data_IF_600727782905
#
_entry.id   IF_600727782905
#
_cell.length_a   1.000
_cell.length_b   1.000
_cell.length_c   1.000
_cell.angle_alpha   90.00
_cell.angle_beta   90.00
_cell.angle_gamma   90.00
#
_symmetry.space_group_name_H-M   'P 1'
#
loop_
_entity.id
_entity.type
_entity.pdbx_description
1 polymer ?
#
# COMPACT_ATOMS: atom_id res chain seq x y z
N UNK A 1 3.53 23.85 -10.23
CA UNK A 1 4.66 23.94 -11.42
C UNK A 1 5.35 22.09 -11.94
N UNK A 2 4.63 22.44 -13.42
CA UNK A 2 4.70 21.37 -14.13
C UNK A 2 5.98 20.80 -13.99
N UNK A 3 6.05 19.79 -13.78
CA UNK A 3 7.80 19.29 -14.18
C UNK A 3 7.60 18.17 -14.95
N UNK A 4 8.28 18.85 -15.67
CA UNK A 4 8.75 17.59 -17.21
C UNK A 4 9.14 16.34 -16.50
N UNK A 5 8.31 15.41 -16.86
CA UNK A 5 8.72 13.75 -16.18
C UNK A 5 9.68 13.59 -17.56
N UNK A 6 11.01 13.78 -17.56
CA UNK A 6 12.45 13.33 -18.06
C UNK A 6 12.22 11.90 -17.43
N UNK A 7 11.84 10.69 -17.81
CA UNK A 7 11.84 9.48 -17.82
C UNK A 7 13.22 9.66 -16.80
N UNK A 8 13.00 9.23 -15.65
CA UNK A 8 14.28 8.92 -14.50
C UNK A 8 14.80 7.11 -15.18
N UNK A 9 16.37 7.57 -15.27
CA UNK A 9 16.99 6.16 -15.55
C UNK A 9 16.33 4.98 -14.79
N UNK A 10 15.68 3.51 -15.21
CA UNK A 10 15.21 2.80 -14.36
C UNK A 10 16.14 2.44 -13.05
N UNK A 11 15.40 2.63 -12.14
CA UNK A 11 16.58 2.15 -11.05
C UNK A 11 17.22 0.71 -10.93
N UNK A 12 18.74 0.55 -10.72
CA UNK A 12 19.55 -0.64 -10.66
C UNK A 12 18.73 -1.57 -9.60
N UNK A 13 19.19 -2.49 -10.26
CA UNK A 13 19.07 -3.98 -9.48
C UNK A 13 19.53 -4.16 -8.66
N UNK A 14 19.26 -4.22 -6.78
CA UNK A 14 19.93 -4.58 -6.04
C UNK A 14 20.61 -5.73 -5.88
N UNK A 15 21.72 -5.97 -5.67
CA UNK A 15 23.28 -6.52 -5.76
C UNK A 15 22.65 -8.09 -4.78
N UNK A 16 21.99 -7.73 -3.40
CA UNK A 16 21.98 -8.17 -2.70
C UNK A 16 20.59 -7.68 -1.97
N UNK A 17 19.89 -9.05 -1.34
CA UNK A 17 18.62 -8.81 -0.44
C UNK A 17 18.46 -9.84 0.44
N UNK A 18 17.55 -9.22 1.59
CA UNK A 18 16.78 -10.32 2.51
C UNK A 18 15.90 -10.67 1.92
N UNK A 19 15.29 -11.55 2.09
CA UNK A 19 13.90 -12.14 2.00
C UNK A 19 13.51 -12.57 3.18
N UNK A 20 11.61 -12.43 3.45
CA UNK A 20 11.02 -12.49 3.90
C UNK A 20 11.41 -13.65 4.91
N UNK A 21 11.40 -14.93 4.48
CA UNK A 21 12.21 -16.08 5.32
C UNK A 21 13.41 -16.14 5.79
N UNK A 22 14.29 -14.85 5.45
CA UNK A 22 15.60 -14.37 6.74
C UNK A 22 16.69 -14.44 5.60
N UNK A 23 16.57 -15.86 4.33
CA UNK A 23 17.45 -16.29 3.61
C UNK A 23 17.99 -14.93 2.74
N UNK A 24 19.53 -14.73 2.54
CA UNK A 24 20.41 -13.32 2.15
C UNK A 24 20.35 -14.08 0.67
N UNK A 25 20.45 -13.58 -0.54
CA UNK A 25 20.18 -13.70 -1.40
C UNK A 25 20.81 -12.64 -2.44
N UNK A 26 21.73 -13.09 -3.44
CA UNK A 26 22.51 -12.07 -4.66
C UNK A 26 21.70 -12.25 -6.12
N UNK A 27 21.55 -11.28 -6.76
CA UNK A 27 21.38 -11.49 -7.85
C UNK A 27 22.15 -11.15 -8.97
N UNK A 28 22.85 -11.80 -9.82
CA UNK A 28 23.59 -11.39 -10.88
C UNK A 28 23.25 -10.14 -11.77
N UNK A 29 23.41 -9.38 -11.61
CA UNK A 29 22.96 -7.93 -12.77
C UNK A 29 23.38 -8.37 -14.11
N UNK A 30 24.73 -8.98 -14.67
CA UNK A 30 25.05 -8.84 -15.85
C UNK A 30 24.52 -10.12 -16.60
N UNK A 31 24.19 -11.32 -15.30
CA UNK A 31 23.60 -12.60 -16.05
C UNK A 31 22.05 -12.28 -16.35
N UNK A 32 21.67 -11.28 -15.46
CA UNK A 32 20.13 -11.00 -15.32
C UNK A 32 19.47 -10.29 -16.35
N UNK A 33 20.40 -9.09 -16.95
CA UNK A 33 20.27 -8.63 -17.85
C UNK A 33 20.23 -8.93 -19.33
N UNK A 34 21.41 -9.89 -19.48
CA UNK A 34 21.65 -10.94 -20.98
C UNK A 34 20.32 -11.82 -20.76
N UNK A 35 19.70 -12.36 -19.87
CA UNK A 35 19.41 -13.52 -20.15
C UNK A 35 17.77 -12.95 -19.82
N UNK A 36 17.50 -11.57 -19.73
CA UNK A 36 16.18 -10.94 -19.59
C UNK A 36 15.71 -10.36 -21.16
N UNK A 37 17.32 -10.27 -22.02
CA UNK A 37 17.18 -9.51 -23.21
C UNK A 37 16.60 -10.50 -24.19
N UNK A 38 17.51 -12.15 -23.83
CA UNK A 38 16.37 -13.66 -24.57
C UNK A 38 15.77 -14.17 -24.09
N UNK A 39 15.05 -13.48 -23.40
CA UNK A 39 13.50 -14.28 -22.91
C UNK A 39 12.36 -13.36 -23.94
N UNK A 40 11.95 -14.58 -24.36
CA UNK A 40 10.65 -14.71 -25.25
C UNK A 40 9.54 -14.07 -24.41
N UNK A 41 8.65 -12.64 -24.46
CA UNK A 41 7.84 -12.03 -23.58
C UNK A 41 6.78 -13.07 -24.35
N UNK A 42 6.08 -13.85 -23.36
CA UNK A 42 4.47 -14.42 -23.61
C UNK A 42 3.54 -13.30 -22.79
N UNK A 43 2.18 -13.96 -23.33
CA UNK A 43 1.24 -12.81 -22.87
C UNK A 43 1.33 -12.86 -21.30
N UNK A 44 1.92 -13.67 -20.10
CA UNK A 44 1.84 -13.51 -18.52
C UNK A 44 3.02 -13.25 -18.18
N UNK A 45 3.67 -12.02 -18.13
CA UNK A 45 4.88 -11.11 -17.83
C UNK A 45 5.67 -11.77 -16.45
N UNK A 46 4.51 -12.07 -15.76
CA UNK A 46 5.03 -12.79 -13.87
C UNK A 46 5.65 -14.00 -14.69
N UNK A 47 5.06 -14.63 -15.76
CA UNK A 47 6.01 -16.11 -16.01
C UNK A 47 7.47 -15.71 -16.67
N UNK A 48 7.23 -14.65 -17.57
CA UNK A 48 8.69 -14.43 -18.31
C UNK A 48 9.99 -13.95 -17.07
N UNK A 49 9.17 -13.67 -15.81
CA UNK A 49 9.97 -13.20 -14.65
C UNK A 49 10.28 -14.43 -14.07
N UNK A 50 9.35 -15.64 -14.08
CA UNK A 50 10.03 -16.69 -12.87
C UNK A 50 10.77 -17.83 -14.67
N UNK A 51 10.54 -17.68 -15.74
CA UNK A 51 11.79 -18.04 -16.66
C UNK A 51 13.18 -17.20 -16.48
N UNK A 52 12.99 -15.69 -15.94
CA UNK A 52 14.41 -15.08 -15.71
C UNK A 52 15.35 -15.70 -14.42
N UNK A 53 14.32 -15.80 -13.02
CA UNK A 53 14.57 -16.20 -12.01
C UNK A 53 15.28 -17.48 -11.52
N UNK A 54 14.23 -18.25 -12.55
CA UNK A 54 14.85 -19.49 -12.45
C UNK A 54 16.29 -19.76 -13.46
N UNK A 55 16.82 -19.34 -13.98
CA UNK A 55 17.98 -19.28 -15.14
C UNK A 55 19.32 -19.46 -13.94
N UNK A 56 19.94 -20.63 -14.17
CA UNK A 56 21.04 -21.37 -13.50
C UNK A 56 22.03 -19.80 -13.27
N UNK A 57 22.39 -19.70 -11.46
CA UNK A 57 23.20 -18.70 -11.48
C UNK A 57 22.79 -17.24 -11.41
N UNK A 58 21.16 -17.07 -11.71
CA UNK A 58 21.17 -15.59 -11.65
C UNK A 58 20.54 -15.27 -10.59
N UNK A 59 20.06 -16.11 -9.55
CA UNK A 59 19.57 -16.17 -7.92
C UNK A 59 20.74 -17.03 -6.95
N UNK A 60 21.63 -16.30 -6.57
CA UNK A 60 22.51 -16.96 -5.77
C UNK A 60 22.41 -16.51 -4.12
N UNK A 61 23.23 -17.64 -2.95
CA UNK A 61 23.04 -17.28 -1.96
C UNK A 61 24.76 -17.79 -1.34
N UNK A 62 25.23 -18.19 -0.40
CA UNK A 62 26.01 -18.02 0.30
C UNK A 62 26.94 -19.81 0.01
N UNK A 63 26.25 -20.52 -0.07
CA UNK A 63 25.90 -22.13 -0.51
C UNK A 63 25.91 -22.70 -2.17
N UNK A 64 25.47 -21.25 -3.07
CA UNK A 64 25.67 -21.42 -4.50
C UNK A 64 24.37 -20.77 -5.21
N UNK A 65 24.28 -21.18 -6.11
CA UNK A 65 23.16 -21.39 -7.35
C UNK A 65 21.64 -21.45 -6.34
N UNK A 66 20.52 -20.89 -6.57
CA UNK A 66 19.18 -21.21 -5.59
C UNK A 66 18.21 -21.53 -7.07
N UNK A 67 17.33 -22.49 -6.40
CA UNK A 67 16.77 -22.90 -6.61
C UNK A 67 15.45 -21.94 -6.33
N UNK A 68 14.74 -21.11 -7.20
CA UNK A 68 13.88 -20.42 -7.54
C UNK A 68 12.57 -20.94 -7.05
N UNK A 69 12.20 -21.69 -7.59
CA UNK A 69 11.15 -23.12 -7.41
C UNK A 69 10.80 -23.88 -6.17
N UNK A 70 12.07 -23.69 -5.47
CA UNK A 70 11.39 -24.14 -4.13
C UNK A 70 11.35 -22.92 -3.03
N UNK A 71 11.90 -21.63 -3.24
CA UNK A 71 11.32 -20.35 -2.38
C UNK A 71 9.87 -20.43 -2.36
N UNK A 72 9.61 -20.17 -0.73
CA UNK A 72 8.82 -19.50 -0.63
C UNK A 72 7.86 -18.98 -1.53
N UNK A 73 6.67 -18.73 -1.55
CA UNK A 73 5.87 -17.80 -2.57
C UNK A 73 6.12 -16.10 -2.20
N UNK A 74 6.38 -16.14 -0.98
CA UNK A 74 6.74 -14.55 -0.30
C UNK A 74 8.11 -13.92 -0.66
N UNK A 75 8.77 -15.41 -0.52
CA UNK A 75 10.28 -15.06 -1.34
C UNK A 75 10.21 -14.41 -2.79
N UNK A 76 9.63 -15.57 -3.45
CA UNK A 76 9.53 -15.47 -4.58
C UNK A 76 9.04 -14.21 -5.24
N UNK A 77 7.94 -13.64 -4.63
CA UNK A 77 6.94 -12.14 -5.16
C UNK A 77 8.10 -10.91 -5.27
N UNK A 78 9.27 -11.14 -3.69
CA UNK A 78 10.32 -10.16 -3.78
C UNK A 78 11.19 -9.62 -5.01
N UNK A 79 11.09 -11.26 -5.28
CA UNK A 79 12.60 -11.20 -6.37
C UNK A 79 11.55 -10.56 -7.40
N UNK A 80 10.27 -11.00 -7.68
CA UNK A 80 9.67 -10.61 -8.96
C UNK A 80 9.38 -9.27 -8.97
N UNK A 81 8.99 -8.66 -7.97
CA UNK A 81 8.97 -7.22 -7.88
C UNK A 81 10.30 -6.13 -7.96
N UNK A 82 10.96 -6.65 -7.96
CA UNK A 82 12.81 -6.60 -7.59
C UNK A 82 12.94 -6.58 -9.09
N UNK A 83 12.76 -8.00 -10.24
CA UNK A 83 13.12 -7.80 -11.63
C UNK A 83 12.12 -6.57 -11.94
N UNK A 84 10.83 -6.15 -11.74
CA UNK A 84 10.01 -5.53 -12.83
C UNK A 84 10.82 -3.57 -12.23
N UNK A 85 10.79 -3.69 -10.84
CA UNK A 85 11.08 -2.38 -10.42
C UNK A 85 12.96 -2.10 -11.47
N UNK A 86 13.60 -3.22 -11.58
CA UNK A 86 14.85 -2.77 -12.29
C UNK A 86 13.87 -2.87 -14.05
N UNK A 87 13.52 -3.08 -14.16
CA UNK A 87 12.67 -3.02 -15.89
C UNK A 87 13.46 -3.83 -16.74
N UNK A 88 13.87 -4.99 -16.27
CA UNK A 88 14.38 -6.48 -17.08
C UNK A 88 13.21 -7.44 -17.78
N UNK A 89 11.97 -6.78 -16.41
CA UNK A 89 10.43 -7.52 -17.36
C UNK A 89 10.10 -6.02 -17.48
N UNK A 90 9.23 -5.41 -18.65
CA UNK A 90 8.62 -4.35 -18.48
C UNK A 90 6.93 -4.03 -17.41
N UNK A 91 6.90 -3.83 -16.32
CA UNK A 91 5.86 -4.01 -16.01
C UNK A 91 4.74 -3.16 -16.34
N UNK A 92 3.72 -3.53 -16.78
CA UNK A 92 1.97 -2.40 -17.17
C UNK A 92 2.04 -1.58 -16.04
N UNK A 93 1.23 -0.16 -16.70
CA UNK A 93 1.08 0.86 -16.08
C UNK A 93 -0.29 0.56 -15.61
N UNK A 94 -0.75 0.38 -14.48
CA UNK A 94 -2.05 0.67 -13.60
C UNK A 94 -2.77 1.91 -13.58
N UNK A 95 -4.03 1.95 -14.05
CA UNK A 95 -4.49 3.28 -13.64
C UNK A 95 -5.28 3.35 -12.32
N UNK A 96 -4.89 4.76 -11.51
CA UNK A 96 -5.15 4.36 -10.22
C UNK A 96 -5.68 5.83 -10.07
N UNK A 97 -6.99 5.93 -9.07
CA UNK A 97 -8.03 6.63 -9.17
C UNK A 97 -7.87 7.45 -7.75
N UNK A 98 -7.97 8.85 -7.59
CA UNK A 98 -7.38 9.23 -6.16
C UNK A 98 -8.99 9.56 -5.37
N UNK A 99 -8.96 8.95 -4.15
CA UNK A 99 -9.90 8.49 -3.42
C UNK A 99 -10.44 9.73 -3.04
N UNK A 100 -9.49 10.84 -2.38
CA UNK A 100 -9.91 11.92 -2.10
C UNK A 100 -10.27 13.15 -2.92
N UNK A 101 -9.76 12.88 -4.35
CA UNK A 101 -10.46 14.52 -5.33
C UNK A 101 -10.43 13.52 -6.57
N UNK A 102 -10.60 12.69 -6.76
CA UNK A 102 -10.67 11.44 -8.33
C UNK A 102 -10.02 11.82 -9.08
N UNK A 103 -8.92 12.50 -9.01
CA UNK A 103 -7.89 12.61 -9.80
C UNK A 103 -7.01 11.12 -10.38
N UNK A 104 -7.03 10.76 -11.53
CA UNK A 104 -6.64 9.65 -11.93
C UNK A 104 -5.11 9.99 -12.71
N UNK A 105 -4.13 8.63 -12.34
CA UNK A 105 -2.92 8.73 -13.09
C UNK A 105 -2.48 7.14 -13.26
N UNK A 106 -1.27 7.40 -13.79
CA UNK A 106 -0.87 5.86 -14.27
C UNK A 106 0.56 5.58 -13.33
N UNK A 107 0.76 4.66 -12.76
CA UNK A 107 1.89 4.12 -12.49
C UNK A 107 2.25 2.37 -12.45
N UNK A 108 3.38 2.06 -12.89
CA UNK A 108 3.58 0.96 -12.50
C UNK A 108 4.54 0.27 -11.53
N UNK A 109 3.47 -0.61 -10.91
CA UNK A 109 3.74 -0.37 -9.05
C UNK A 109 4.51 -0.91 -8.19
N UNK A 110 5.29 -1.85 -9.04
CA UNK A 110 6.91 -2.24 -8.81
C UNK A 110 8.08 -1.30 -8.68
N UNK A 111 8.30 -0.34 -9.76
CA UNK A 111 8.83 1.15 -9.90
C UNK A 111 8.57 2.05 -8.57
N UNK A 112 7.09 1.92 -7.99
CA UNK A 112 7.38 2.77 -6.57
C UNK A 112 7.65 2.08 -5.49
N UNK A 113 7.96 0.76 -5.45
CA UNK A 113 8.17 -0.39 -4.20
C UNK A 113 9.48 -0.01 -3.59
N UNK A 114 9.18 0.27 -2.17
CA UNK A 114 10.65 1.09 -1.26
C UNK A 114 11.44 -0.42 -0.97
N UNK A 115 12.92 -0.46 -1.77
CA UNK A 115 13.57 -1.79 -2.15
C UNK A 115 14.21 -1.92 -0.60
N UNK A 116 13.84 -0.47 -0.01
CA UNK A 116 15.02 -0.49 1.91
C UNK A 116 15.18 -1.66 2.59
N UNK A 117 13.69 -2.28 3.18
CA UNK A 117 13.34 -3.08 4.12
C UNK A 117 14.66 -4.56 3.69
N UNK A 118 14.32 -4.63 2.39
CA UNK A 118 15.10 -6.21 2.07
C UNK A 118 16.47 -5.37 1.58
N UNK A 119 16.73 -4.81 0.82
CA UNK A 119 17.82 -4.21 0.07
C UNK A 119 19.45 -4.75 2.35
N UNK A 120 18.60 -3.47 3.07
CA UNK A 120 19.23 -3.67 4.61
C UNK A 120 19.05 -4.06 5.43
N UNK A 121 18.34 -5.58 5.16
CA UNK A 121 18.17 -6.48 6.10
C UNK A 121 17.53 -5.33 7.38
N UNK A 122 16.34 -5.01 7.44
CA UNK A 122 15.57 -4.48 7.79
C UNK A 122 14.16 -5.38 7.98
N UNK A 123 13.70 -6.56 8.15
CA UNK A 123 12.73 -7.10 7.68
C UNK A 123 12.48 -7.80 9.71
N UNK A 124 12.11 -7.06 9.97
CA UNK A 124 11.97 -7.17 11.54
C UNK A 124 10.71 -6.16 12.35
N UNK A 125 9.72 -5.65 11.41
CA UNK A 125 8.87 -5.59 12.21
C UNK A 125 7.97 -6.36 12.19
N UNK A 126 7.36 -6.45 13.54
CA UNK A 126 5.96 -7.46 14.25
C UNK A 126 4.67 -6.94 13.58
N UNK A 127 4.48 -6.32 13.15
CA UNK A 127 3.28 -6.13 12.30
C UNK A 127 3.52 -6.56 10.63
N UNK A 128 4.41 -5.64 10.33
CA UNK A 128 4.44 -5.86 8.52
C UNK A 128 5.94 -6.69 8.42
N UNK A 129 5.99 -7.58 8.63
CA UNK A 129 7.10 -8.33 8.62
C UNK A 129 6.29 -10.18 9.35
N UNK A 130 4.98 -9.94 9.90
CA UNK A 130 4.58 -11.42 10.77
C UNK A 130 4.49 -12.31 9.81
N UNK A 131 4.47 -13.20 9.82
CA UNK A 131 4.19 -14.73 9.01
C UNK A 131 2.90 -14.86 8.89
N UNK A 132 2.16 -15.39 8.03
CA UNK A 132 0.80 -16.04 8.05
C UNK A 132 0.60 -16.97 8.79
N UNK A 133 -0.12 -17.15 9.69
CA UNK A 133 -0.77 -18.71 10.34
C UNK A 133 -0.99 -19.30 10.00
N UNK A 134 -0.39 -20.09 9.16
CA UNK A 134 -0.95 -21.15 8.64
C UNK A 134 -1.67 -22.79 9.44
N UNK A 135 -1.75 -22.32 10.31
CA UNK A 135 -2.07 -23.12 11.01
C UNK A 135 -3.53 -22.90 11.82
N UNK A 136 -3.49 -21.72 11.66
CA UNK A 136 -5.16 -21.58 12.48
C UNK A 136 -6.60 -21.19 10.70
N UNK A 137 -7.62 -21.43 11.29
CA UNK A 137 -8.58 -21.13 10.41
C UNK A 137 -8.98 -19.80 10.38
N UNK A 138 -8.79 -19.34 8.87
CA UNK A 138 -9.38 -18.11 8.91
C UNK A 138 -10.95 -17.75 8.73
N UNK A 139 -11.13 -16.68 8.84
CA UNK A 139 -12.61 -16.44 8.48
C UNK A 139 -12.84 -15.88 7.38
N UNK A 140 -14.33 -16.83 6.91
CA UNK A 140 -15.08 -16.31 5.65
C UNK A 140 -16.66 -16.16 5.62
N UNK A 141 -16.70 -15.31 4.64
CA UNK A 141 -18.51 -15.75 4.79
C UNK A 141 -18.76 -17.26 4.33
N UNK A 142 -19.96 -17.08 4.74
CA UNK A 142 -20.87 -18.15 4.73
C UNK A 142 -20.80 -19.14 3.39
N UNK A 143 -20.20 -20.49 3.29
CA UNK A 143 -20.48 -20.70 1.85
C UNK A 143 -20.85 -22.35 2.23
N UNK A 144 -21.74 -23.15 1.12
CA UNK A 144 -21.84 -24.56 1.79
C UNK A 144 -21.24 -25.70 1.33
N UNK A 145 -20.61 -26.52 2.06
CA UNK A 145 -20.02 -27.77 1.49
C UNK A 145 -20.95 -29.06 1.75
N UNK A 146 -20.41 -29.98 0.91
CA UNK A 146 -20.92 -31.22 1.79
C UNK A 146 -20.52 -31.80 3.04
N UNK A 147 -20.17 -31.07 4.24
CA UNK A 147 -19.89 -31.59 4.97
C UNK A 147 -20.60 -30.20 6.14
N UNK A 148 -21.54 -29.39 4.95
CA UNK A 148 -22.50 -28.28 5.99
C UNK A 148 -22.16 -27.04 5.94
N UNK A 149 -22.24 -26.07 6.59
CA UNK A 149 -21.55 -24.87 6.42
C UNK A 149 -21.25 -24.48 6.53
N UNK A 150 -20.01 -24.30 6.27
CA UNK A 150 -18.28 -23.47 6.51
C UNK A 150 -18.21 -21.98 6.60
N UNK A 151 -17.88 -21.27 7.10
CA UNK A 151 -17.34 -19.84 7.51
C UNK A 151 -16.07 -19.54 8.08
N UNK A 152 -14.96 -20.66 7.88
CA UNK A 152 -13.56 -21.01 7.84
C UNK A 152 -12.79 -21.45 6.75
N UNK A 153 -11.29 -20.89 6.19
CA UNK A 153 -10.84 -22.01 5.45
C UNK A 153 -9.22 -22.14 5.73
N UNK A 154 -8.80 -23.25 5.63
CA UNK A 154 -7.28 -23.08 6.04
C UNK A 154 -6.27 -23.27 4.79
N UNK A 155 -4.97 -22.31 4.95
CA UNK A 155 -4.31 -22.40 3.83
C UNK A 155 -2.72 -23.63 4.06
N UNK A 156 -2.27 -23.84 3.32
CA UNK A 156 -0.86 -24.12 3.86
C UNK A 156 0.11 -23.34 2.67
N UNK A 157 1.48 -23.26 3.08
CA UNK A 157 2.96 -22.63 2.76
C UNK A 157 2.81 -23.11 1.34
N UNK A 158 3.33 -22.53 0.50
CA UNK A 158 3.10 -22.69 -1.26
C UNK A 158 4.74 -22.24 -1.71
N UNK A 159 5.49 -23.25 -2.71
CA UNK A 159 6.02 -22.99 -3.14
C UNK A 159 6.05 -22.01 -4.45
N UNK A 160 7.33 -21.44 -5.32
CA UNK A 160 6.98 -21.05 -6.43
C UNK A 160 6.25 -22.33 -7.65
N UNK A 161 7.12 -23.33 -7.50
CA UNK A 161 6.99 -24.36 -8.23
C UNK A 161 5.22 -25.52 -8.07
N UNK A 162 5.19 -25.61 -6.81
CA UNK A 162 3.78 -26.04 -5.66
C UNK A 162 2.48 -24.90 -6.73
N UNK A 163 3.01 -23.63 -7.07
CA UNK A 163 1.95 -22.36 -7.27
C UNK A 163 2.18 -22.59 -9.16
N UNK A 164 3.33 -22.75 -9.49
CA UNK A 164 3.77 -22.40 -11.57
C UNK A 164 1.84 -22.24 -11.46
N UNK A 165 1.17 -23.39 -11.77
CA UNK A 165 0.02 -23.57 -12.31
C UNK A 165 -1.26 -22.59 -12.39
N UNK A 166 -0.67 -21.55 -11.54
CA UNK A 166 -1.38 -19.85 -11.17
C UNK A 166 -0.91 -19.18 -12.27
N UNK A 167 0.18 -19.03 -12.65
CA UNK A 167 0.93 -18.50 -13.29
C UNK A 167 1.03 -18.93 -15.05
N UNK A 168 0.02 -18.76 -15.71
CA UNK A 168 -0.14 -19.32 -16.98
C UNK A 168 0.67 -18.71 -18.19
N UNK A 169 1.27 -18.90 -18.69
CA UNK A 169 2.19 -18.02 -19.94
C UNK A 169 0.79 -18.37 -21.02
N UNK A 170 -0.27 -18.35 -21.39
CA UNK A 170 -1.14 -18.51 -22.43
C UNK A 170 -2.01 -17.55 -22.15
N UNK A 171 -2.17 -16.58 -21.14
CA UNK A 171 -3.09 -15.13 -21.01
C UNK A 171 -4.24 -15.80 -20.73
N UNK A 172 -4.91 -16.96 -20.57
CA UNK A 172 -6.02 -17.86 -20.05
C UNK A 172 -6.62 -17.68 -18.42
N UNK A 173 -7.71 -17.47 -17.91
CA UNK A 173 -8.28 -17.73 -16.89
C UNK A 173 -7.82 -19.66 -16.09
N UNK A 174 -7.97 -19.19 -15.58
CA UNK A 174 -6.96 -20.49 -15.11
C UNK A 174 -8.47 -21.04 -14.26
N UNK A 175 -8.76 -22.48 -14.99
CA UNK A 175 -10.31 -22.70 -14.52
C UNK A 175 -9.67 -23.25 -12.70
N UNK A 176 -11.01 -23.70 -12.51
CA UNK A 176 -11.26 -24.00 -11.00
C UNK A 176 -11.27 -25.36 -10.98
N UNK A 177 -10.01 -26.18 -10.56
CA UNK A 177 -9.98 -27.00 -10.17
C UNK A 177 -9.38 -28.47 -9.03
N UNK A 178 -8.76 -29.33 -9.10
CA UNK A 178 -8.41 -30.00 -8.27
C UNK A 178 -6.70 -29.38 -8.20
N UNK A 179 -6.27 -29.40 -9.45
CA UNK A 179 -4.98 -29.07 -9.37
C UNK A 179 -5.07 -27.32 -9.05
N UNK A 180 -5.64 -26.51 -9.12
CA UNK A 180 -5.59 -25.03 -8.90
C UNK A 180 -5.82 -25.19 -7.60
N UNK A 181 -6.76 -25.84 -6.81
CA UNK A 181 -6.80 -25.93 -5.53
C UNK A 181 -5.67 -26.37 -4.52
N UNK A 182 -5.23 -27.12 -5.09
CA UNK A 182 -3.70 -27.90 -4.82
C UNK A 182 -2.93 -26.39 -4.81
N UNK A 183 -2.49 -26.10 -5.44
CA UNK A 183 -1.58 -24.97 -6.17
C UNK A 183 -2.09 -23.55 -5.29
N UNK A 184 -2.86 -23.11 -4.44
CA UNK A 184 -3.82 -22.00 -3.77
C UNK A 184 -3.13 -22.43 -2.35
N UNK A 185 -2.98 -23.72 -2.06
CA UNK A 185 -2.69 -24.19 -1.09
C UNK A 185 -3.66 -24.44 -0.29
N UNK A 186 -5.18 -24.37 -0.65
CA UNK A 186 -6.62 -24.73 0.62
C UNK A 186 -6.67 -26.09 0.71
N UNK A 187 -6.29 -26.53 2.16
CA UNK A 187 -6.40 -27.91 2.95
C UNK A 187 -7.46 -27.98 3.06
N UNK A 188 -8.47 -27.15 3.72
CA UNK A 188 -9.97 -27.21 4.34
C UNK A 188 -10.60 -25.83 4.03
N UNK A 189 -11.94 -26.06 4.22
CA UNK A 189 -13.03 -25.17 4.47
C UNK A 189 -14.22 -25.61 5.12
N UNK A 190 -14.12 -25.44 6.21
CA UNK A 190 -14.70 -25.60 7.69
C UNK A 190 -14.41 -27.18 7.93
N UNK A 191 -15.04 -28.23 7.78
CA UNK A 191 -14.42 -29.72 7.96
C UNK A 191 -14.62 -30.10 6.89
N UNK A 192 -14.61 -29.58 6.04
CA UNK A 192 -14.18 -30.52 4.36
C UNK A 192 -13.03 -30.77 3.96
N UNK A 193 -12.46 -31.53 3.95
CA UNK A 193 -10.72 -31.71 3.36
C UNK A 193 -10.84 -32.56 2.18
N UNK A 194 -12.07 -32.91 1.67
CA UNK A 194 -11.57 -33.20 0.14
C UNK A 194 -11.81 -32.45 -0.87
N UNK A 195 -10.79 -32.81 -1.65
CA UNK A 195 -10.21 -31.37 -2.70
C UNK A 195 -11.59 -31.57 -3.58
N UNK A 196 -12.07 -32.76 -4.16
CA UNK A 196 -12.83 -32.49 -4.83
C UNK A 196 -14.77 -31.55 -4.46
N UNK A 197 -14.34 -31.92 -3.15
CA UNK A 197 -15.81 -31.08 -2.54
C UNK A 197 -15.15 -29.65 -2.63
N UNK A 198 -14.24 -29.47 -2.15
CA UNK A 198 -14.06 -27.70 -1.68
C UNK A 198 -13.96 -27.30 -3.17
N UNK A 199 -13.29 -28.02 -4.63
CA UNK A 199 -13.44 -27.10 -5.83
C UNK A 199 -15.47 -27.04 -6.04
N UNK A 200 -15.79 -27.90 -5.87
CA UNK A 200 -17.90 -27.60 -5.95
C UNK A 200 -18.10 -27.04 -4.98
N UNK A 201 -17.56 -26.19 -3.78
CA UNK A 201 -17.98 -25.38 -2.81
C UNK A 201 -17.50 -23.78 -3.50
N UNK A 202 -15.98 -23.64 -3.77
CA UNK A 202 -15.70 -22.74 -3.69
C UNK A 202 -16.73 -22.15 -5.30
N UNK A 203 -16.80 -23.42 -6.44
CA UNK A 203 -17.54 -22.80 -7.83
C UNK A 203 -18.89 -21.74 -7.34
N UNK A 204 -19.81 -22.63 -6.35
CA UNK A 204 -20.87 -22.07 -6.08
C UNK A 204 -20.76 -20.83 -4.88
N UNK A 205 -19.75 -20.67 -4.34
CA UNK A 205 -19.49 -19.39 -3.24
C UNK A 205 -20.09 -18.35 -4.34
N UNK A 206 -20.60 -17.59 -3.15
CA UNK A 206 -20.53 -15.89 -3.90
C UNK A 206 -19.51 -15.03 -4.04
N UNK A 207 -19.70 -14.00 -4.60
CA UNK A 207 -18.25 -13.18 -4.77
C UNK A 207 -17.79 -12.67 -3.76
N UNK A 208 -18.33 -12.36 -2.77
CA UNK A 208 -17.75 -12.16 -1.22
C UNK A 208 -16.48 -13.10 -0.79
N UNK A 209 -17.37 -14.27 -0.49
CA UNK A 209 -16.68 -15.23 -0.35
C UNK A 209 -15.25 -15.76 -1.19
N UNK A 210 -15.01 -15.43 -2.34
CA UNK A 210 -14.06 -15.56 -2.89
C UNK A 210 -13.15 -14.66 -2.99
N UNK A 211 -13.65 -13.13 -2.80
CA UNK A 211 -12.88 -11.83 -2.32
C UNK A 211 -12.22 -12.47 -1.28
N UNK A 212 -12.89 -12.50 -0.09
CA UNK A 212 -12.13 -12.60 0.79
C UNK A 212 -11.18 -14.14 0.65
N UNK A 213 -11.38 -14.95 -0.08
CA UNK A 213 -10.63 -16.61 0.17
C UNK A 213 -9.49 -15.63 -0.93
N UNK A 214 -9.44 -14.85 -1.65
CA UNK A 214 -8.45 -14.58 -2.57
C UNK A 214 -7.56 -13.10 -1.53
N UNK A 215 -8.22 -12.52 -0.56
CA UNK A 215 -7.34 -11.29 0.54
C UNK A 215 -6.48 -12.55 0.78
N UNK A 216 -6.98 -13.30 1.87
CA UNK A 216 -6.34 -14.60 2.71
C UNK A 216 -5.00 -14.53 1.75
N UNK A 217 -5.39 -15.38 0.31
CA UNK A 217 -4.38 -15.77 0.07
C UNK A 217 -3.28 -15.09 -0.16
N UNK A 218 -3.45 -13.68 -0.90
CA UNK A 218 -2.42 -13.05 -1.10
C UNK A 218 -1.46 -12.28 0.13
N UNK A 219 -2.64 -12.31 1.42
CA UNK A 219 -1.77 -11.98 2.74
C UNK A 219 -0.62 -13.06 3.08
N UNK A 220 -1.63 -14.16 3.28
CA UNK A 220 -0.68 -15.57 3.04
C UNK A 220 0.96 -15.40 2.12
N UNK A 221 0.46 -14.93 0.77
CA UNK A 221 2.18 -15.09 0.49
C UNK A 221 2.38 -13.89 -0.77
N UNK A 222 2.01 -12.56 -0.29
CA UNK A 222 2.61 -11.35 -0.69
C UNK A 222 3.71 -11.04 0.88
N UNK A 223 4.41 -10.61 0.75
CA UNK A 223 4.75 -9.45 2.01
C UNK A 223 3.59 -8.20 2.03
N UNK A 224 3.12 -7.87 3.22
CA UNK A 224 2.61 -6.37 3.52
C UNK A 224 3.28 -5.39 2.93
N UNK A 225 4.51 -5.53 2.80
CA UNK A 225 5.87 -4.55 2.28
C UNK A 225 6.04 -4.09 0.98
N UNK A 226 5.16 -5.48 -0.04
CA UNK A 226 4.85 -5.50 -1.54
C UNK A 226 4.15 -4.52 -1.58
N UNK A 227 3.50 -3.56 -1.63
CA UNK A 227 2.72 -2.40 -1.95
C UNK A 227 4.14 -1.55 -2.47
N UNK A 228 3.17 -0.11 -3.05
CA UNK A 228 3.83 1.05 -3.04
C UNK A 228 3.12 2.74 -2.64
N UNK A 229 3.65 2.87 -1.65
CA UNK A 229 2.84 4.15 -1.92
C UNK A 229 3.24 5.66 -3.18
N UNK A 230 1.77 5.61 -3.79
CA UNK A 230 1.99 6.42 -4.88
C UNK A 230 1.06 7.75 -4.24
N UNK A 231 1.47 9.15 -5.13
CA UNK A 231 0.72 10.48 -4.40
C UNK A 231 0.24 11.07 -5.59
N UNK A 232 -1.18 11.46 -5.56
CA UNK A 232 -1.71 12.25 -5.96
C UNK A 232 -1.44 13.37 -6.23
N UNK A 233 -0.88 13.73 -8.03
CA UNK A 233 -0.08 15.45 -8.05
C UNK A 233 -1.29 16.32 -7.78
N UNK A 234 -2.32 16.65 -7.36
CA UNK A 234 -3.81 17.07 -7.75
C UNK A 234 -3.42 17.73 -6.36
N UNK A 235 -3.91 16.71 -4.88
CA UNK A 235 -4.01 16.94 -3.94
C UNK A 235 -3.39 16.72 -2.90
N UNK A 236 -2.03 15.47 -3.62
CA UNK A 236 -0.98 15.14 -2.71
C UNK A 236 -1.45 14.09 -1.61
N UNK A 237 -2.51 13.40 -1.96
CA UNK A 237 -3.54 11.95 -1.24
C UNK A 237 -2.48 10.98 -1.36
N UNK A 238 -2.01 10.13 -0.80
CA UNK A 238 -1.54 8.58 -0.55
C UNK A 238 -2.59 7.36 -1.30
N UNK A 239 -2.50 7.06 -2.37
CA UNK A 239 -2.60 5.86 -2.57
C UNK A 239 -1.56 4.56 -2.37
N UNK A 240 -2.42 3.43 -2.08
CA UNK A 240 -1.57 2.50 -2.48
C UNK A 240 -2.19 1.64 -2.87
N UNK A 241 -0.79 1.04 -3.71
CA UNK A 241 -1.09 -0.10 -4.70
C UNK A 241 -0.30 -1.15 -5.08
N UNK A 242 -0.75 -2.12 -5.09
CA UNK A 242 -0.53 -3.49 -4.99
C UNK A 242 0.83 -4.00 -6.21
N UNK A 243 2.04 -4.57 -5.38
CA UNK A 243 3.22 -4.93 -6.57
C UNK A 243 3.67 -6.55 -6.36
N UNK A 244 3.98 -7.16 -7.11
CA UNK A 244 3.11 -6.40 -8.94
C UNK A 244 2.23 -6.37 -8.55
N UNK A 245 2.10 -5.28 -9.73
CA UNK A 245 0.76 -5.57 -10.19
C UNK A 245 -0.32 -6.61 -10.61
N UNK A 246 0.25 -7.39 -11.46
CA UNK A 246 -0.21 -8.68 -11.88
C UNK A 246 -0.53 -9.90 -10.54
N UNK A 247 -1.82 -10.07 -10.06
CA UNK A 247 -1.98 -10.90 -8.81
C UNK A 247 -2.45 -12.43 -9.22
N UNK A 248 -1.76 -13.42 -8.64
CA UNK A 248 -2.12 -14.87 -9.15
C UNK A 248 -3.76 -15.38 -9.11
N UNK A 249 -4.10 -14.53 -8.03
CA UNK A 249 -5.88 -14.94 -7.79
C UNK A 249 -6.44 -13.95 -8.66
N UNK A 250 -6.40 -13.30 -9.52
CA UNK A 250 -7.19 -12.54 -10.47
C UNK A 250 -7.24 -13.11 -11.94
N UNK A 251 -6.14 -14.04 -11.70
CA UNK A 251 -6.19 -15.39 -13.14
C UNK A 251 -7.14 -16.27 -12.73
N UNK A 252 -8.05 -16.55 -11.42
CA UNK A 252 -8.31 -17.48 -11.25
C UNK A 252 -9.85 -16.67 -10.94
N UNK A 253 -9.92 -15.21 -10.37
CA UNK A 253 -11.29 -14.73 -10.34
C UNK A 253 -11.82 -13.97 -11.71
N UNK A 254 -11.68 -14.05 -12.73
CA UNK A 254 -12.12 -13.77 -14.10
C UNK A 254 -12.77 -14.25 -14.59
N UNK A 255 -13.35 -15.46 -13.66
CA UNK A 255 -14.85 -16.14 -14.68
C UNK A 255 -15.90 -15.58 -13.39
N UNK A 256 -16.15 -14.91 -13.07
CA UNK A 256 -17.37 -13.93 -12.37
C UNK A 256 -16.45 -12.42 -12.72
N UNK A 257 -17.37 -11.39 -12.98
CA UNK A 257 -16.92 -9.87 -12.91
C UNK A 257 -17.37 -9.73 -11.83
N UNK A 258 -16.01 -9.05 -10.65
CA UNK A 258 -16.92 -8.40 -9.86
C UNK A 258 -16.62 -6.62 -10.06
N UNK A 259 -18.46 -6.21 -9.95
CA UNK A 259 -18.49 -5.15 -9.61
C UNK A 259 -18.42 -4.18 -8.55
N UNK A 260 -18.08 -3.39 -8.88
CA UNK A 260 -17.48 -2.05 -8.08
C UNK A 260 -18.25 -1.74 -7.71
N UNK A 261 -19.99 -1.68 -7.56
CA UNK A 261 -20.91 -1.79 -6.89
C UNK A 261 -21.22 -2.52 -5.26
N UNK A 262 -20.49 -4.17 -4.49
CA UNK A 262 -21.17 -4.07 -3.66
C UNK A 262 -21.19 -4.26 -2.56
N UNK A 263 -21.78 -2.99 -2.60
CA UNK A 263 -21.79 -2.53 -0.80
C UNK A 263 -22.87 -3.40 0.22
N UNK A 264 -21.62 -4.03 1.49
CA UNK A 264 -22.18 -5.19 2.03
C UNK A 264 -23.50 -5.01 2.25
N UNK A 265 -24.50 -5.91 1.96
CA UNK A 265 -25.82 -5.72 2.03
C UNK A 265 -26.01 -5.75 2.97
N UNK A 266 -26.83 -4.69 3.75
CA UNK A 266 -27.28 -4.45 5.24
C UNK A 266 -26.49 -3.47 5.97
N UNK A 267 -25.37 -2.96 5.71
CA UNK A 267 -24.99 -1.74 6.09
C UNK A 267 -26.04 -0.23 5.84
N UNK A 268 -26.11 0.47 7.09
CA UNK A 268 -27.06 1.70 6.76
C UNK A 268 -25.71 2.54 5.84
N UNK A 269 -26.95 3.36 5.01
CA UNK A 269 -26.31 4.06 4.26
C UNK A 269 -25.50 5.14 4.76
N UNK A 270 -24.28 5.82 4.09
CA UNK A 270 -23.64 6.64 4.61
C UNK A 270 -24.49 8.04 4.77
N UNK A 271 -24.77 8.66 6.00
CA UNK A 271 -25.77 10.01 6.30
C UNK A 271 -25.39 10.66 4.92
N UNK A 272 -26.70 11.18 4.38
CA UNK A 272 -26.62 12.78 3.84
C UNK A 272 -25.60 13.87 4.08
N UNK A 273 -25.30 15.08 3.74
CA UNK A 273 -24.29 16.21 3.68
C UNK A 273 -25.37 16.83 5.16
N UNK A 274 -26.31 17.03 4.85
CA UNK A 274 -27.24 17.16 5.75
C UNK A 274 -27.87 16.89 7.33
N UNK A 275 -27.78 15.27 7.20
CA UNK A 275 -27.42 14.56 8.13
C UNK A 275 -26.42 14.59 9.19
N UNK A 276 -25.00 14.93 8.14
CA UNK A 276 -23.93 14.99 8.59
C UNK A 276 -23.73 16.28 9.56
N UNK A 277 -24.14 17.90 8.49
CA UNK A 277 -24.17 18.56 9.72
C UNK A 277 -25.00 18.56 10.93
N UNK A 278 -26.17 18.30 10.90
CA UNK A 278 -26.71 17.79 11.92
C UNK A 278 -26.08 17.32 13.30
N UNK A 279 -25.92 15.70 12.83
CA UNK A 279 -25.00 15.07 13.70
C UNK A 279 -23.80 16.01 14.59
N UNK A 280 -22.54 16.96 13.38
CA UNK A 280 -21.43 17.87 13.52
C UNK A 280 -21.98 18.53 14.15
N UNK A 281 -23.28 19.47 14.17
CA UNK A 281 -23.31 20.56 15.35
C UNK A 281 -23.89 19.77 16.82
N UNK A 282 -24.52 18.93 16.75
CA UNK A 282 -25.09 18.15 17.86
C UNK A 282 -23.94 17.88 18.73
N UNK A 283 -22.51 17.22 18.09
CA UNK A 283 -21.06 16.95 18.95
C UNK A 283 -21.00 17.77 18.93
N UNK A 284 -20.97 18.88 18.10
CA UNK A 284 -19.95 20.62 18.48
C UNK A 284 -20.36 21.59 19.65
N UNK A 285 -21.66 20.92 20.22
CA UNK A 285 -22.75 21.98 21.55
C UNK A 285 -21.86 21.01 22.47
N UNK A 286 -21.77 19.75 22.33
CA UNK A 286 -21.24 18.79 23.40
C UNK A 286 -19.85 18.61 23.84
N UNK A 287 -18.69 18.91 22.71
CA UNK A 287 -17.35 18.54 22.85
C UNK A 287 -17.30 19.98 23.33
N UNK A 288 -17.56 21.26 22.68
CA UNK A 288 -17.59 22.60 23.21
C UNK A 288 -17.61 23.08 24.34
N UNK A 289 -18.66 22.80 25.03
CA UNK A 289 -19.16 23.03 26.36
C UNK A 289 -18.34 22.25 27.24
N UNK A 290 -18.32 21.34 27.07
CA UNK A 290 -16.97 20.05 27.67
C UNK A 290 -15.77 20.79 27.74
N UNK A 291 -14.99 21.74 27.19
CA UNK A 291 -14.08 21.95 26.62
C UNK A 291 -13.80 23.47 26.99
N UNK A 292 -15.26 23.76 26.91
CA UNK A 292 -15.22 25.67 27.36
C UNK A 292 -14.95 26.84 26.18
N UNK A 293 -15.30 25.86 24.80
CA UNK A 293 -14.75 26.41 23.86
C UNK A 293 -15.91 27.45 22.92
N UNK A 294 -15.53 29.11 22.85
CA UNK A 294 -16.15 29.79 22.43
C UNK A 294 -16.31 30.53 21.49
N UNK A 295 -16.07 31.15 20.40
CA UNK A 295 -16.27 31.50 19.13
C UNK A 295 -15.58 31.09 18.49
N UNK A 296 -15.44 29.67 18.17
CA UNK A 296 -15.05 29.15 17.23
C UNK A 296 -15.75 28.64 16.26
N UNK A 297 -16.11 28.88 15.15
CA UNK A 297 -17.05 28.50 14.22
C UNK A 297 -16.62 26.72 13.84
N UNK A 298 -17.47 26.06 13.72
CA UNK A 298 -17.40 24.26 13.07
C UNK A 298 -18.10 24.57 11.61
N UNK A 299 -16.89 24.77 10.92
CA UNK A 299 -17.50 23.72 9.25
C UNK A 299 -17.31 22.64 9.03
N UNK A 300 -18.83 22.24 7.97
CA UNK A 300 -18.54 21.09 7.59
C UNK A 300 -18.33 21.58 5.89
N UNK A 301 -17.04 21.20 5.46
CA UNK A 301 -16.64 21.05 3.94
C UNK A 301 -16.66 19.90 2.75
N UNK A 302 -17.57 19.86 1.89
CA UNK A 302 -17.94 19.04 1.34
C UNK A 302 -16.55 18.87 -0.03
N UNK A 303 -15.66 19.86 -0.40
CA UNK A 303 -14.39 19.60 -0.64
C UNK A 303 -13.51 18.97 -0.59
N UNK A 304 -12.24 19.16 -1.46
CA UNK A 304 -11.53 18.23 -1.44
C UNK A 304 -10.53 18.62 -0.20
N UNK A 305 -10.45 17.50 0.93
CA UNK A 305 -9.40 17.87 1.82
C UNK A 305 -8.01 17.89 1.68
N UNK A 306 -7.85 18.69 2.34
CA UNK A 306 -6.06 18.96 2.80
C UNK A 306 -5.49 17.41 3.46
N UNK A 307 -4.07 17.08 2.75
CA UNK A 307 -3.11 15.76 3.51
C UNK A 307 -2.54 16.41 4.25
N UNK A 308 -1.88 15.36 4.87
CA UNK A 308 -0.86 15.08 6.35
C UNK A 308 0.44 15.38 5.62
N UNK A 309 1.47 15.35 6.00
CA UNK A 309 3.10 15.21 5.78
C UNK A 309 3.15 13.57 5.21
N UNK A 310 2.05 12.28 5.65
CA UNK A 310 2.33 11.19 5.09
C UNK A 310 1.36 11.16 3.59
N UNK A 311 0.47 11.98 2.97
CA UNK A 311 -0.29 12.18 2.50
C UNK A 311 -2.02 11.83 2.76
N UNK A 312 -2.53 11.67 4.20
CA UNK A 312 -3.54 10.83 4.50
C UNK A 312 -4.46 12.60 4.32
N UNK A 313 -6.20 12.09 3.29
CA UNK A 313 -6.47 13.19 3.65
C UNK A 313 -7.06 13.33 5.07
N UNK A 314 -7.55 14.98 5.42
CA UNK A 314 -8.10 15.09 7.00
C UNK A 314 -9.27 14.90 7.03
N UNK A 315 -9.62 14.08 8.06
CA UNK A 315 -11.07 14.39 8.90
C UNK A 315 -11.96 15.64 9.30
N UNK A 316 -10.73 16.21 10.14
CA UNK A 316 -10.51 17.91 10.16
C UNK A 316 -9.79 18.29 10.51
N UNK A 317 -9.81 19.49 10.89
CA UNK A 317 -8.51 20.56 11.05
C UNK A 317 -9.16 22.07 11.32
N UNK A 318 -7.96 21.98 12.44
CA UNK A 318 -8.00 23.81 13.30
C UNK A 318 -7.53 24.32 12.42
N UNK A 319 -8.22 25.62 12.33
CA UNK A 319 -7.32 26.85 11.18
C UNK A 319 -6.99 27.94 11.97
N UNK A 320 -5.79 28.29 12.47
CA UNK A 320 -5.85 29.51 13.23
C UNK A 320 -6.32 30.36 12.49
N UNK A 321 -5.87 31.84 13.56
CA UNK A 321 -6.37 33.28 12.85
C UNK A 321 -5.26 33.61 11.69
N UNK A 322 -5.68 33.84 10.87
CA UNK A 322 -4.87 34.48 9.67
C UNK A 322 -4.33 33.66 8.68
N UNK A 323 -4.32 32.17 8.35
CA UNK A 323 -3.88 31.15 7.77
C UNK A 323 -4.85 31.09 6.28
N UNK A 324 -5.84 31.77 6.29
CA UNK A 324 -6.61 31.87 5.01
C UNK A 324 -6.63 32.76 3.91
N UNK A 325 -4.95 33.46 3.53
CA UNK A 325 -4.54 34.55 3.05
C UNK A 325 -4.52 35.69 3.05
N UNK A 326 -4.22 36.66 2.61
CA UNK A 326 -3.71 38.05 2.87
C UNK A 326 -5.02 39.19 2.41
N UNK A 327 -6.33 38.33 2.71
CA UNK A 327 -7.37 39.05 1.78
C UNK A 327 -8.67 39.16 2.88
N UNK A 328 -8.70 39.02 4.01
CA UNK A 328 -10.01 38.94 4.69
C UNK A 328 -9.45 39.85 6.16
N UNK A 329 -10.23 40.52 6.71
CA UNK A 329 -9.78 42.25 7.70
C UNK A 329 -10.59 40.87 9.14
N UNK A 330 -10.85 39.60 8.98
CA UNK A 330 -11.80 39.22 10.13
C UNK A 330 -11.36 37.73 9.85
N UNK A 331 -10.09 37.19 10.23
CA UNK A 331 -9.94 35.89 10.29
C UNK A 331 -9.83 34.99 11.46
N UNK A 332 -10.87 35.19 12.25
CA UNK A 332 -11.67 34.03 13.17
C UNK A 332 -10.64 32.76 12.79
N UNK A 333 -10.43 32.32 14.17
CA UNK A 333 -10.17 30.73 14.20
C UNK A 333 -11.22 30.34 13.53
N UNK A 334 -10.81 28.70 13.00
CA UNK A 334 -12.13 27.68 12.70
C UNK A 334 -11.85 25.93 12.61
N UNK A 335 -12.62 25.20 13.37
CA UNK A 335 -12.67 24.34 13.35
C UNK A 335 -12.79 23.66 11.82
N UNK A 336 -12.47 22.65 11.01
CA UNK A 336 -13.43 22.17 9.89
C UNK A 336 -13.66 20.54 10.08
N UNK A 337 -14.79 20.19 9.08
CA UNK A 337 -14.92 19.11 9.01
C UNK A 337 -15.18 18.06 7.53
N UNK A 338 -14.48 17.39 7.01
CA UNK A 338 -13.99 16.95 5.77
C UNK A 338 -15.42 16.19 5.38
N UNK A 339 -16.45 15.78 4.98
CA UNK A 339 -17.50 15.18 5.13
C UNK A 339 -17.06 13.91 3.41
N UNK A 340 -16.23 14.63 2.74
CA UNK A 340 -15.94 13.66 1.72
C UNK A 340 -14.79 12.67 2.32
N UNK A 341 -13.78 13.06 3.10
CA UNK A 341 -13.33 11.72 3.78
C UNK A 341 -13.86 11.13 4.36
N UNK A 342 -14.70 11.23 5.59
CA UNK A 342 -15.31 10.61 6.59
C UNK A 342 -16.47 9.68 5.74
N UNK A 343 -16.78 10.26 4.18
CA UNK A 343 -17.44 9.15 3.42
C UNK A 343 -16.60 7.71 3.01
N UNK A 344 -15.24 8.70 2.51
CA UNK A 344 -13.96 7.41 1.91
C UNK A 344 -13.70 6.61 2.93
N UNK A 345 -13.52 7.23 4.47
CA UNK A 345 -13.39 6.03 5.52
C UNK A 345 -14.47 5.00 5.86
N UNK A 346 -15.30 5.47 5.76
CA UNK A 346 -16.71 4.73 5.96
C UNK A 346 -16.76 3.68 5.23
N UNK A 347 -16.28 4.26 3.67
CA UNK A 347 -16.61 2.54 2.49
C UNK A 347 -15.65 2.14 2.80
N UNK A 348 -14.25 2.55 3.10
CA UNK A 348 -13.06 2.04 3.28
C UNK A 348 -13.26 0.43 5.13
N UNK A 349 -13.30 1.22 5.70
CA UNK A 349 -13.51 0.41 7.53
C UNK A 349 -15.43 -0.55 7.49
N UNK A 350 -15.48 -1.16 7.44
CA UNK A 350 -16.88 -1.85 7.58
C UNK A 350 -17.46 -1.41 9.33
N UNK A 351 -16.51 -1.29 9.57
CA UNK A 351 -16.60 -0.86 11.83
C UNK A 351 -16.40 0.83 12.15
N UNK A 352 -16.09 1.32 10.55
CA UNK A 352 -16.26 2.71 10.98
C UNK A 352 -17.60 3.47 11.54
N UNK A 353 -17.47 4.28 12.72
CA UNK A 353 -18.80 4.71 13.44
C UNK A 353 -19.04 6.04 13.46
N UNK A 354 -19.60 6.62 12.18
CA UNK A 354 -19.02 8.30 11.51
C UNK A 354 -19.72 8.68 13.05
N UNK A 355 -20.73 8.43 13.76
CA UNK A 355 -20.98 9.39 14.99
C UNK A 355 -20.10 9.63 15.88
N UNK A 356 -19.44 8.62 16.12
CA UNK A 356 -18.16 8.19 17.10
C UNK A 356 -17.37 8.72 16.80
N UNK A 357 -16.73 8.83 15.49
CA UNK A 357 -15.80 9.71 14.26
C UNK A 357 -16.16 11.11 14.63
N UNK A 358 -17.07 12.06 13.99
CA UNK A 358 -17.52 13.53 14.25
C UNK A 358 -17.34 13.40 15.76
N UNK A 359 -17.37 13.29 16.52
CA UNK A 359 -17.54 13.81 17.82
C UNK A 359 -15.99 13.87 18.19
N UNK A 360 -15.26 12.48 17.73
CA UNK A 360 -13.80 12.57 18.21
C UNK A 360 -12.70 13.54 17.17
N UNK A 361 -13.34 13.88 15.99
CA UNK A 361 -12.41 14.88 15.38
C UNK A 361 -12.54 16.16 15.67
N UNK A 362 -14.26 16.35 16.50
CA UNK A 362 -14.06 17.73 16.73
C UNK A 362 -13.62 17.85 18.31
N UNK A 363 -13.57 16.98 18.95
CA UNK A 363 -12.88 17.22 20.26
C UNK A 363 -11.27 17.18 20.23
N UNK A 364 -10.48 16.22 19.57
CA UNK A 364 -9.09 16.85 18.59
C UNK A 364 -8.84 17.95 18.22
N UNK A 365 -9.49 18.64 17.21
CA UNK A 365 -9.13 19.63 16.48
C UNK A 365 -9.62 20.92 17.71
N UNK A 366 -10.72 20.99 18.57
CA UNK A 366 -10.42 22.00 20.13
C UNK A 366 -9.67 21.51 20.95
N UNK A 367 -8.98 20.50 20.67
CA UNK A 367 -7.98 20.84 21.45
C UNK A 367 -6.44 21.41 20.88
N UNK A 368 -6.40 20.92 19.98
CA UNK A 368 -5.19 21.98 18.95
C UNK A 368 -5.97 23.63 19.51
N UNK A 369 -7.23 23.84 19.27
CA UNK A 369 -7.37 25.55 19.10
C UNK A 369 -6.82 25.93 20.75
N UNK A 370 -7.04 25.05 21.72
CA UNK A 370 -7.00 25.07 22.89
C UNK A 370 -5.39 25.46 23.29
N UNK A 371 -4.44 24.16 22.60
CA UNK A 371 -3.18 24.32 22.62
C UNK A 371 -2.43 25.45 22.10
N UNK A 372 -2.94 25.94 20.58
CA UNK A 372 -2.70 27.10 19.84
C UNK A 372 -2.51 28.21 20.72
N UNK A 373 -3.79 28.77 21.68
CA UNK A 373 -3.98 29.67 22.68
C UNK A 373 -2.63 29.44 23.69
N UNK A 374 -2.48 28.49 24.17
CA UNK A 374 -1.22 28.51 24.98
C UNK A 374 -0.16 28.72 24.45
N UNK A 375 0.10 29.08 22.87
CA UNK A 375 1.34 29.25 22.25
C UNK A 375 2.14 28.17 21.82
N UNK A 376 1.61 26.97 22.45
CA UNK A 376 2.42 25.60 21.69
C UNK A 376 1.88 24.27 21.29
N UNK A 377 1.66 24.12 20.21
CA UNK A 377 0.85 22.76 20.08
C UNK A 377 2.13 21.41 20.15
N UNK A 378 1.92 20.76 21.30
CA UNK A 378 2.57 19.32 21.20
C UNK A 378 1.83 18.27 20.41
N UNK A 379 0.66 18.25 19.82
CA UNK A 379 -0.07 17.20 19.09
C UNK A 379 0.65 17.14 17.88
N UNK A 380 0.78 18.30 16.83
CA UNK A 380 1.72 18.39 15.95
C UNK A 380 2.71 17.98 15.94
N UNK A 381 3.46 17.90 16.64
CA UNK A 381 4.66 17.29 17.14
C UNK A 381 4.45 15.41 17.33
N UNK A 382 3.30 14.89 18.16
CA UNK A 382 3.22 13.90 17.68
C UNK A 382 2.90 12.86 16.70
N UNK A 383 2.12 13.49 16.02
CA UNK A 383 1.21 13.59 14.59
C UNK A 383 2.57 13.16 13.31
N UNK A 384 3.30 14.32 13.77
CA UNK A 384 4.55 14.55 12.59
C UNK A 384 5.28 13.27 13.44
N UNK A 385 5.26 13.24 14.54
CA UNK A 385 6.61 11.65 14.61
C UNK A 385 5.94 10.19 14.58
N UNK A 386 4.60 10.18 14.97
CA UNK A 386 3.89 8.93 14.03
C UNK A 386 4.18 8.92 12.25
N UNK A 387 3.61 9.42 11.74
CA UNK A 387 4.50 9.93 10.25
C UNK A 387 5.26 9.32 9.78
N UNK A 388 6.23 9.60 10.98
CA UNK A 388 7.74 9.75 10.42
C UNK A 388 7.91 8.34 10.71
N UNK A 389 7.55 7.74 11.50
CA UNK A 389 7.57 6.36 12.61
C UNK A 389 7.24 5.19 11.31
N UNK A 390 5.78 5.59 11.07
CA UNK A 390 5.32 4.85 9.86
C UNK A 390 5.99 4.59 8.35
N UNK A 391 6.31 5.54 8.13
CA UNK A 391 7.41 6.31 7.25
C UNK A 391 8.60 5.24 7.50
N UNK A 392 9.08 5.47 8.34
CA UNK A 392 10.47 4.35 9.07
C UNK A 392 10.36 3.03 8.61
N UNK A 393 8.99 2.74 8.97
CA UNK A 393 8.27 1.27 9.07
C UNK A 393 8.30 0.71 7.88
N UNK A 394 7.97 1.07 6.71
CA UNK A 394 7.72 1.30 5.37
C UNK A 394 9.24 1.50 4.26
N UNK A 395 9.58 2.69 4.67
CA UNK A 395 10.93 2.83 3.75
C UNK A 395 12.61 1.88 4.54
N UNK A 396 12.33 2.21 5.75
CA UNK A 396 13.64 1.61 6.40
C UNK A 396 14.25 2.56 6.68
N UNK A 397 15.00 2.37 7.78
CA UNK A 397 15.52 3.50 8.62
C UNK A 397 16.94 3.71 7.81
N UNK A 398 17.72 2.83 7.28
CA UNK A 398 19.02 3.00 6.22
C UNK A 398 18.43 3.76 5.71
N UNK A 399 17.59 3.33 4.68
CA UNK A 399 17.41 4.19 3.12
C UNK A 399 17.16 5.69 3.62
N UNK A 400 16.05 5.97 4.76
CA UNK A 400 15.90 7.32 5.10
C UNK A 400 17.25 8.02 5.41
N UNK A 401 18.10 7.32 6.27
CA UNK A 401 19.53 7.81 6.70
C UNK A 401 20.20 8.22 5.20
N UNK A 402 19.87 7.33 3.95
CA UNK A 402 20.73 7.59 2.75
C UNK A 402 20.16 8.93 2.23
N UNK A 403 18.72 8.76 2.16
CA UNK A 403 18.02 10.38 1.29
C UNK A 403 18.45 11.42 2.06
N UNK A 404 18.37 11.57 3.36
CA UNK A 404 18.99 12.93 4.76
C UNK A 404 19.89 13.36 3.81
N UNK A 405 21.45 12.60 4.18
CA UNK A 405 22.43 12.45 3.50
C UNK A 405 22.64 13.46 1.83
N UNK A 406 21.93 12.08 1.50
CA UNK A 406 21.83 12.85 -0.34
C UNK A 406 21.30 14.10 -0.61
N UNK A 407 19.94 14.76 0.18
CA UNK A 407 19.50 15.90 -0.22
C UNK A 407 20.42 17.16 0.73
N UNK A 408 21.13 16.70 1.48
CA UNK A 408 22.44 17.83 2.73
C UNK A 408 23.59 17.74 1.37
N UNK A 409 23.61 17.05 0.50
CA UNK A 409 25.13 16.62 -0.43
C UNK A 409 24.54 17.77 -1.63
N UNK A 410 23.12 17.68 -1.93
CA UNK A 410 22.56 18.24 -2.86
C UNK A 410 22.17 20.10 -2.79
N UNK A 411 21.99 20.20 -1.25
CA UNK A 411 21.47 21.26 -1.05
C UNK A 411 23.19 22.59 -0.71
N UNK A 412 24.26 21.79 -0.54
CA UNK A 412 25.52 22.08 0.09
C UNK A 412 26.37 22.26 -1.33
N UNK A 413 26.21 21.41 -2.32
CA UNK A 413 26.85 21.17 -3.82
C UNK A 413 26.97 22.41 -4.48
N UNK A 414 26.11 22.93 -4.69
CA UNK A 414 26.20 24.72 -4.76
C UNK A 414 26.98 25.56 -4.86
N UNK A 415 27.22 25.79 -3.32
CA UNK A 415 28.27 26.21 -2.56
C UNK A 415 29.79 25.41 -2.56
N UNK A 416 29.69 24.34 -2.53
CA UNK A 416 30.92 23.38 -3.21
C UNK A 416 31.46 24.08 -4.30
N UNK A 417 31.00 24.11 -5.45
CA UNK A 417 31.46 24.66 -6.84
C UNK A 417 31.37 26.36 -6.57
N UNK A 418 31.01 26.98 -5.59
CA UNK A 418 30.93 28.20 -5.75
C UNK A 418 32.55 28.49 -5.13
N UNK A 419 32.76 28.07 -3.99
CA UNK A 419 33.89 27.87 -2.99
C UNK A 419 34.81 27.38 -4.02
N UNK A 420 34.77 26.26 -4.98
CA UNK A 420 36.06 25.86 -5.80
C UNK A 420 36.52 26.71 -6.82
N UNK A 421 35.29 27.45 -7.35
CA UNK A 421 35.27 28.53 -8.27
C UNK A 421 36.28 29.78 -7.90
N UNK A 422 35.67 30.31 -6.69
CA UNK A 422 36.41 31.24 -6.50
C UNK A 422 38.10 31.21 -5.49
N UNK A 423 38.39 29.61 -5.11
CA UNK A 423 39.16 29.70 -4.88
C UNK A 423 40.53 29.69 -6.13
N UNK A 424 39.61 28.91 -7.19
CA UNK A 424 40.55 28.65 -8.67
C UNK A 424 40.50 30.36 -9.19
N UNK A 425 39.63 31.25 -9.25
CA UNK A 425 39.83 32.66 -9.19
C UNK A 425 40.70 33.44 -8.82
N UNK A 426 40.98 33.09 -7.44
CA UNK A 426 42.07 33.66 -6.04
C UNK A 426 43.81 32.86 -6.97
N UNK A 427 43.73 31.68 -7.22
CA UNK A 427 44.54 31.19 -8.10
C UNK A 427 45.27 31.59 -8.91
N UNK A 428 44.70 32.42 -9.87
CA UNK A 428 44.68 33.08 -10.93
C UNK A 428 45.02 34.53 -11.24
N UNK A 429 44.67 35.19 -9.59
CA UNK A 429 45.30 36.74 -9.60
C UNK A 429 46.44 36.59 -9.15
N UNK A 430 47.18 35.21 -8.35
CA UNK A 430 48.89 35.46 -7.81
C UNK A 430 49.75 35.17 -8.91
#
# INVERSE_FOLDING_TARGET
MSGSNRAASPPSLPRQLTLPSGRKVRIDVDLATTTAAAIERGPSLIAAVWRLLRTEGVVRDEAGPVDVGELALRDAHVLAAMVFRARLVDEPEVEVRCSNCDATWKVKPSSAVEPGPFVDDELHDPELDAPFDFDKAHRIPSIFTPSGRASTIRLAPRTLAQAEGLYRDDGRAVPLSKAMILALGITAIGAEKRTAAIVRAIARAGDEALTQIGEHWEVAHYPERLVADVYCSACGARETVLAPGERAFDAVAAAVPLSEDDAAPGRAGFPSLEEFEVEAERARRVVYAARGIRNVPLIVDDGVAACDDGGEPLLGGYLPPGSSGPTVAEDLPEIRLYYRTFQSEYRRDPTFDTVREIRETIDHEAEHHLYFLQGHDPMDAEERAVIARDRARMVGKKELARRERGGVLRALFPLLVLLAVLSVLRFCQE
#
